data_IF_122803493093
#
_entry.id   IF_122803493093
#
_cell.length_a   1.000
_cell.length_b   1.000
_cell.length_c   1.000
_cell.angle_alpha   90.00
_cell.angle_beta   90.00
_cell.angle_gamma   90.00
#
_symmetry.space_group_name_H-M   'P 1'
#
loop_
_entity.id
_entity.type
_entity.pdbx_description
1 polymer ?
#
# COMPACT_ATOMS: atom_id res chain seq x y z
N UNK A 1 12.95 32.26 72.49
CA UNK A 1 11.76 32.31 73.16
C UNK A 1 11.35 30.27 72.62
N UNK A 2 11.34 30.12 73.70
CA UNK A 2 10.42 28.53 73.88
C UNK A 2 10.72 27.65 72.67
N UNK A 3 10.93 26.49 72.45
CA UNK A 3 10.37 25.15 72.80
C UNK A 3 9.54 24.42 71.58
N UNK A 4 9.56 22.99 71.21
CA UNK A 4 9.72 22.08 71.87
C UNK A 4 9.87 21.19 70.61
N UNK A 5 10.67 19.77 71.05
CA UNK A 5 10.49 18.33 71.21
C UNK A 5 9.57 17.44 69.39
N UNK A 6 10.11 16.44 69.67
CA UNK A 6 11.04 15.51 69.83
C UNK A 6 10.73 14.49 68.88
N UNK A 7 11.41 13.37 68.31
CA UNK A 7 12.10 12.12 68.45
C UNK A 7 11.06 11.17 68.02
N UNK A 8 11.53 10.27 67.70
CA UNK A 8 12.93 9.34 67.39
C UNK A 8 12.66 8.07 67.02
N UNK A 9 13.65 7.33 65.97
CA UNK A 9 14.56 5.80 66.17
C UNK A 9 13.43 4.85 65.66
N UNK A 10 13.95 3.53 65.28
CA UNK A 10 15.48 3.30 64.91
C UNK A 10 14.61 1.94 64.02
N UNK A 11 15.27 1.38 62.78
CA UNK A 11 16.26 0.32 62.15
C UNK A 11 16.33 -0.69 63.11
N UNK A 12 16.52 -2.20 62.62
CA UNK A 12 16.93 -2.90 61.33
C UNK A 12 16.49 -4.08 61.12
N UNK A 13 16.96 -4.51 60.01
CA UNK A 13 17.23 -5.89 59.46
C UNK A 13 18.16 -6.81 60.06
N UNK A 14 18.31 -8.29 59.97
CA UNK A 14 18.37 -9.19 58.78
C UNK A 14 18.14 -10.56 59.43
N UNK A 15 17.74 -11.45 58.36
CA UNK A 15 18.41 -13.35 57.85
C UNK A 15 17.83 -14.13 59.25
N UNK A 16 18.26 -15.15 59.08
CA UNK A 16 18.48 -15.94 58.18
C UNK A 16 17.47 -17.70 58.59
N UNK A 17 17.09 -18.71 57.64
CA UNK A 17 16.86 -19.85 57.21
C UNK A 17 17.06 -20.79 58.74
N UNK A 18 15.90 -21.88 58.66
CA UNK A 18 16.08 -23.62 58.16
C UNK A 18 14.82 -24.33 58.95
N UNK A 19 14.85 -25.44 58.23
CA UNK A 19 14.44 -26.56 58.48
C UNK A 19 12.81 -26.69 58.40
N UNK A 20 12.07 -27.58 57.27
CA UNK A 20 11.33 -28.77 57.21
C UNK A 20 11.44 -29.87 57.83
N UNK A 21 10.25 -29.89 59.18
CA UNK A 21 9.84 -31.42 59.56
C UNK A 21 8.36 -31.35 59.80
N UNK A 22 8.15 -32.90 59.07
CA UNK A 22 6.78 -33.36 59.01
C UNK A 22 6.04 -33.73 60.45
N UNK A 23 4.93 -33.17 60.12
CA UNK A 23 3.64 -34.15 60.70
C UNK A 23 2.55 -33.53 60.73
N UNK A 24 1.50 -33.83 60.13
CA UNK A 24 0.29 -34.56 60.33
C UNK A 24 -0.88 -32.79 60.77
N UNK A 25 -1.51 -32.71 59.79
CA UNK A 25 -2.75 -31.40 60.79
C UNK A 25 -2.94 -30.47 59.25
N UNK A 26 -4.16 -30.87 58.20
CA UNK A 26 -5.04 -29.99 57.33
C UNK A 26 -5.04 -28.97 58.17
N UNK A 27 -4.31 -27.88 57.98
CA UNK A 27 -5.21 -26.44 57.78
C UNK A 27 -5.38 -25.99 56.59
N UNK A 28 -6.72 -25.72 55.81
CA UNK A 28 -7.14 -25.11 54.65
C UNK A 28 -7.34 -24.17 54.09
N UNK A 29 -5.83 -22.93 54.48
CA UNK A 29 -5.86 -21.87 54.64
C UNK A 29 -6.62 -21.43 53.01
N UNK A 30 -7.75 -21.06 52.87
CA UNK A 30 -8.29 -20.35 51.63
C UNK A 30 -8.18 -19.15 51.41
N UNK A 31 -7.00 -18.78 50.86
CA UNK A 31 -6.85 -17.64 50.11
C UNK A 31 -7.45 -16.65 49.25
N UNK A 32 -8.36 -16.58 49.61
CA UNK A 32 -9.61 -15.58 48.31
C UNK A 32 -8.99 -14.88 47.92
N UNK A 33 -7.79 -14.97 46.87
CA UNK A 33 -7.37 -14.37 45.85
C UNK A 33 -8.48 -13.35 44.85
N UNK A 34 -8.91 -11.96 45.68
CA UNK A 34 -9.86 -11.13 44.67
C UNK A 34 -9.84 -11.18 43.39
N UNK A 35 -9.97 -12.08 42.61
CA UNK A 35 -9.38 -11.58 41.24
C UNK A 35 -10.06 -10.11 40.64
N UNK A 36 -9.52 -9.23 40.71
CA UNK A 36 -9.29 -7.80 39.64
C UNK A 36 -9.30 -8.17 38.24
N UNK A 37 -10.17 -8.31 37.83
CA UNK A 37 -10.87 -8.62 36.28
C UNK A 37 -10.94 -6.82 36.25
N UNK A 38 -9.91 -6.64 35.51
CA UNK A 38 -9.81 -4.90 35.10
C UNK A 38 -10.95 -5.13 33.51
N UNK A 39 -12.01 -4.68 34.18
CA UNK A 39 -12.46 -4.82 32.74
C UNK A 39 -11.92 -3.63 31.75
N UNK A 40 -11.67 -4.17 30.37
CA UNK A 40 -10.38 -3.41 29.55
C UNK A 40 -11.76 -3.12 28.89
N UNK A 41 -12.13 -1.25 28.84
CA UNK A 41 -13.23 -0.70 27.50
C UNK A 41 -12.74 -1.15 26.82
N UNK A 42 -13.01 -1.63 25.99
CA UNK A 42 -13.15 -1.70 23.96
C UNK A 42 -13.21 -0.25 24.20
N UNK A 43 -11.86 0.06 23.25
CA UNK A 43 -12.56 1.36 23.20
C UNK A 43 -13.21 1.75 21.59
N UNK A 44 -14.62 2.51 22.06
CA UNK A 44 -15.59 2.84 20.50
C UNK A 44 -14.48 3.51 19.76
N UNK A 45 -14.47 2.75 18.25
CA UNK A 45 -12.85 3.21 17.12
C UNK A 45 -13.97 4.47 16.67
N UNK A 46 -13.28 5.28 17.16
CA UNK A 46 -14.12 6.90 16.74
C UNK A 46 -13.94 6.97 15.26
N UNK A 47 -15.12 7.58 15.06
CA UNK A 47 -15.73 7.68 13.77
C UNK A 47 -15.93 9.46 13.51
N UNK A 48 -15.30 9.53 12.55
CA UNK A 48 -15.97 11.08 12.03
C UNK A 48 -16.02 11.15 10.71
N UNK A 49 -16.92 12.56 10.61
CA UNK A 49 -17.60 12.88 9.65
C UNK A 49 -16.98 14.27 9.36
N UNK A 50 -16.35 14.49 8.00
CA UNK A 50 -15.49 15.66 7.30
C UNK A 50 -16.32 15.66 5.77
N UNK A 51 -16.88 16.67 5.47
CA UNK A 51 -17.45 16.82 4.12
C UNK A 51 -18.55 15.28 3.75
N UNK A 52 -18.47 15.62 2.90
CA UNK A 52 -19.24 14.36 1.98
C UNK A 52 -18.08 12.94 1.45
N UNK A 53 -17.43 13.68 1.09
CA UNK A 53 -15.64 12.78 1.20
C UNK A 53 -15.49 11.32 2.47
N UNK A 54 -15.99 11.79 3.58
CA UNK A 54 -15.31 11.26 4.72
C UNK A 54 -16.72 11.20 5.58
N UNK A 55 -17.70 11.33 5.45
CA UNK A 55 -18.79 10.62 6.41
C UNK A 55 -19.08 9.27 6.98
N UNK A 56 -18.71 9.03 8.31
CA UNK A 56 -18.99 7.62 8.83
C UNK A 56 -17.51 7.14 8.90
N UNK A 57 -16.68 7.03 8.56
CA UNK A 57 -15.15 6.78 8.33
C UNK A 57 -14.51 7.06 9.54
N UNK A 58 -13.73 5.34 10.09
CA UNK A 58 -12.85 6.02 11.34
C UNK A 58 -11.24 6.66 10.50
N UNK A 59 -11.10 6.37 9.11
CA UNK A 59 -9.97 6.50 8.15
C UNK A 59 -9.87 8.07 8.68
N UNK A 60 -10.55 8.84 7.84
CA UNK A 60 -10.84 10.25 7.44
C UNK A 60 -10.86 11.41 9.23
N UNK A 61 -10.26 10.75 10.59
CA UNK A 61 -10.64 11.49 11.48
C UNK A 61 -9.40 12.53 11.35
N UNK A 62 -8.21 12.48 10.85
CA UNK A 62 -6.76 13.31 10.14
C UNK A 62 -7.10 14.00 9.36
N UNK A 63 -6.30 14.51 8.47
CA UNK A 63 -6.26 15.13 7.05
C UNK A 63 -6.96 14.07 6.13
N UNK A 64 -7.48 14.59 5.22
CA UNK A 64 -7.91 14.26 4.12
C UNK A 64 -6.92 14.43 2.66
N UNK A 65 -6.59 14.16 1.82
CA UNK A 65 -5.45 14.18 1.16
C UNK A 65 -5.73 15.42 0.37
N UNK A 66 -6.91 16.31 0.50
CA UNK A 66 -7.56 17.87 0.06
C UNK A 66 -6.57 18.50 1.30
N UNK A 67 -6.72 18.10 2.19
CA UNK A 67 -5.35 19.30 3.55
C UNK A 67 -4.30 19.27 3.01
N UNK A 68 -3.37 17.94 2.32
CA UNK A 68 -1.81 18.25 2.45
C UNK A 68 -1.55 18.20 1.35
N UNK A 69 -2.35 17.68 -0.08
CA UNK A 69 -1.72 17.92 -1.47
C UNK A 69 -2.65 18.46 -2.21
N UNK A 70 -2.62 19.55 -3.12
CA UNK A 70 -3.47 20.92 -3.32
C UNK A 70 -2.58 20.58 -4.87
N UNK A 71 -3.40 21.40 -5.94
CA UNK A 71 -3.03 21.32 -7.06
C UNK A 71 -1.79 21.36 -7.52
N UNK A 72 -0.95 22.81 -7.04
CA UNK A 72 0.17 22.89 -7.47
C UNK A 72 1.27 21.97 -7.09
N UNK A 73 1.25 21.16 -6.01
CA UNK A 73 2.13 19.88 -6.07
C UNK A 73 1.45 18.85 -6.60
N UNK A 74 0.61 18.14 -7.48
CA UNK A 74 0.37 17.52 -8.58
C UNK A 74 0.88 18.47 -9.89
N UNK A 75 0.68 19.35 -10.34
CA UNK A 75 1.71 19.62 -11.31
C UNK A 75 2.86 19.46 -11.18
N UNK A 76 3.77 19.98 -9.37
CA UNK A 76 4.99 19.55 -9.63
C UNK A 76 5.57 18.27 -9.93
N UNK A 77 4.57 16.93 -8.96
CA UNK A 77 5.23 16.14 -9.54
C UNK A 77 4.52 15.61 -11.24
N UNK A 78 4.21 15.78 -11.50
CA UNK A 78 3.56 15.50 -12.96
C UNK A 78 4.39 16.49 -14.18
N UNK A 79 5.43 17.75 -14.00
CA UNK A 79 5.62 18.79 -13.95
C UNK A 79 5.85 18.50 -16.33
N UNK A 80 5.89 17.43 -16.69
CA UNK A 80 5.81 17.38 -17.96
C UNK A 80 4.48 16.47 -18.65
N UNK A 81 3.85 16.19 -17.87
CA UNK A 81 2.94 15.31 -18.60
C UNK A 81 2.38 15.84 -19.54
N UNK A 82 1.99 17.51 -19.51
CA UNK A 82 1.30 18.30 -20.73
C UNK A 82 2.38 18.85 -21.76
N UNK A 83 3.31 18.57 -21.73
CA UNK A 83 4.69 19.02 -22.81
C UNK A 83 3.75 18.55 -24.50
N UNK A 84 4.25 19.28 -25.48
CA UNK A 84 3.39 19.09 -26.80
C UNK A 84 4.23 17.60 -27.33
N UNK A 85 5.37 16.99 -26.73
CA UNK A 85 6.08 15.79 -27.04
C UNK A 85 5.01 14.77 -25.90
N UNK A 86 4.21 14.64 -24.87
CA UNK A 86 3.93 14.16 -24.38
C UNK A 86 2.25 13.22 -25.04
N UNK A 87 2.10 12.05 -24.14
CA UNK A 87 0.68 11.40 -25.40
C UNK A 87 -0.38 11.45 -24.68
N UNK A 88 -0.78 12.20 -23.50
CA UNK A 88 -1.94 12.08 -22.71
C UNK A 88 -1.90 13.68 -22.54
N UNK A 89 -1.62 14.42 -23.14
CA UNK A 89 -2.21 15.93 -22.85
C UNK A 89 -3.21 16.60 -22.99
N UNK A 90 -3.77 17.40 -21.55
CA UNK A 90 -5.10 17.38 -21.49
C UNK A 90 -5.88 16.70 -21.11
N UNK A 91 -5.05 15.16 -20.86
CA UNK A 91 -6.35 14.32 -20.37
C UNK A 91 -6.16 14.15 -18.82
N UNK A 92 -5.07 14.51 -17.62
CA UNK A 92 -4.31 14.10 -16.60
C UNK A 92 -5.17 15.66 -15.80
N UNK A 93 -5.77 15.46 -15.22
CA UNK A 93 -5.97 16.74 -14.01
C UNK A 93 -6.32 15.90 -12.72
N UNK A 94 -5.57 17.16 -11.49
CA UNK A 94 -5.72 16.81 -10.30
C UNK A 94 -7.38 17.06 -9.96
N UNK A 95 -8.90 17.45 -10.54
CA UNK A 95 -9.73 17.31 -10.03
C UNK A 95 -10.09 15.38 -10.28
N UNK A 96 -10.02 15.11 -11.45
CA UNK A 96 -10.67 14.04 -11.82
C UNK A 96 -9.69 12.62 -11.20
N UNK A 97 -8.19 13.16 -10.03
CA UNK A 97 -7.28 12.05 -9.19
C UNK A 97 -8.15 12.74 -7.81
N UNK A 98 -8.96 13.76 -7.04
CA UNK A 98 -9.79 13.93 -6.21
C UNK A 98 -10.68 13.34 -6.11
N UNK A 99 -11.60 13.76 -7.17
CA UNK A 99 -12.76 12.96 -7.30
C UNK A 99 -12.89 11.46 -7.41
N UNK A 100 -12.38 11.10 -7.97
CA UNK A 100 -11.53 8.82 -7.66
C UNK A 100 -10.94 8.90 -6.52
N UNK A 101 -10.09 9.84 -5.72
CA UNK A 101 -9.71 9.36 -4.44
C UNK A 101 -10.88 9.57 -3.04
N UNK A 102 -11.99 10.79 -3.37
CA UNK A 102 -13.00 10.58 -2.35
C UNK A 102 -13.74 9.73 -2.07
N UNK A 103 -13.53 8.56 -3.05
CA UNK A 103 -14.22 6.99 -2.77
C UNK A 103 -13.72 6.63 -1.96
N UNK A 104 -12.29 6.36 -1.99
CA UNK A 104 -11.32 5.56 -1.46
C UNK A 104 -10.72 5.66 -0.06
N UNK A 105 -10.82 7.54 0.04
CA UNK A 105 -10.30 8.17 1.64
C UNK A 105 -10.96 7.48 2.83
N UNK A 106 -12.41 6.95 2.88
CA UNK A 106 -13.15 6.47 3.19
C UNK A 106 -12.96 5.35 3.80
N UNK A 107 -11.66 4.56 3.33
CA UNK A 107 -11.66 3.60 2.87
C UNK A 107 -9.99 3.14 3.71
N UNK A 108 -9.71 4.36 3.64
CA UNK A 108 -8.28 4.26 4.32
C UNK A 108 -7.23 4.68 3.16
N UNK A 109 -7.00 5.25 2.06
CA UNK A 109 -6.57 5.55 0.97
C UNK A 109 -6.15 6.86 1.30
N UNK A 110 -4.39 6.81 1.89
CA UNK A 110 -3.93 8.54 1.85
C UNK A 110 -4.51 8.61 3.33
N UNK A 111 -5.37 8.12 4.27
CA UNK A 111 -5.74 8.55 5.34
C UNK A 111 -5.53 7.54 6.97
N UNK A 112 -5.02 6.99 6.55
CA UNK A 112 -4.12 5.98 7.65
C UNK A 112 -2.79 6.15 7.94
N UNK A 113 -2.47 6.15 8.75
CA UNK A 113 -1.00 6.27 10.27
C UNK A 113 -0.36 7.97 10.02
N UNK A 114 -1.86 8.70 10.02
CA UNK A 114 -1.03 10.08 10.21
C UNK A 114 -0.66 10.79 9.27
N UNK A 115 -0.13 12.08 9.53
CA UNK A 115 -0.17 13.21 8.14
C UNK A 115 0.68 12.97 7.11
N UNK A 116 2.59 11.87 8.24
CA UNK A 116 3.27 11.85 7.30
C UNK A 116 3.44 10.68 6.32
N UNK A 117 2.42 9.28 6.79
CA UNK A 117 2.61 8.31 6.33
C UNK A 117 2.12 8.49 4.79
N UNK A 118 0.35 9.61 5.33
CA UNK A 118 -0.49 9.70 4.72
C UNK A 118 0.24 10.09 3.08
N UNK A 119 0.82 11.01 3.19
CA UNK A 119 1.99 11.85 2.02
C UNK A 119 3.06 10.65 1.54
N UNK A 120 3.92 10.21 2.83
CA UNK A 120 4.54 8.68 1.60
C UNK A 120 3.65 8.09 0.95
N UNK A 121 2.25 7.37 1.43
CA UNK A 121 1.16 6.64 0.76
C UNK A 121 0.45 7.06 -0.39
N UNK A 122 0.63 8.32 -0.46
CA UNK A 122 0.60 9.26 -1.49
C UNK A 122 1.45 8.67 -2.81
N UNK A 123 2.53 9.30 -1.86
CA UNK A 123 3.95 9.36 -2.78
C UNK A 123 4.18 7.97 -3.47
N UNK A 124 3.69 6.96 -2.50
CA UNK A 124 4.04 5.29 -2.87
C UNK A 124 3.14 5.26 -4.10
N UNK A 125 1.99 5.55 -4.08
CA UNK A 125 0.74 5.03 -4.90
C UNK A 125 0.96 5.50 -6.26
N UNK A 126 1.75 7.80 -6.43
CA UNK A 126 1.64 8.06 -7.50
C UNK A 126 2.85 7.76 -7.85
N UNK A 127 4.06 6.98 -7.22
CA UNK A 127 5.47 6.70 -7.94
C UNK A 127 5.16 5.74 -8.52
N UNK A 128 4.63 4.78 -8.23
CA UNK A 128 3.93 3.55 -9.12
C UNK A 128 2.95 3.96 -10.63
N UNK A 129 2.18 4.76 -10.27
CA UNK A 129 1.22 5.73 -11.67
C UNK A 129 2.19 6.42 -12.71
N UNK A 130 3.10 7.09 -12.01
CA UNK A 130 4.41 7.64 -12.91
C UNK A 130 5.18 6.92 -13.74
N UNK A 131 5.84 5.97 -12.72
CA UNK A 131 6.63 5.11 -13.26
C UNK A 131 6.00 4.40 -14.87
N UNK A 132 4.59 4.37 -14.30
CA UNK A 132 4.21 2.80 -15.43
C UNK A 132 3.67 3.88 -16.37
N UNK A 133 3.30 5.28 -16.48
CA UNK A 133 2.92 5.99 -17.36
C UNK A 133 3.99 7.01 -17.79
N UNK A 134 5.36 7.27 -17.40
CA UNK A 134 6.27 7.51 -18.05
C UNK A 134 6.85 7.40 -19.01
N UNK A 135 7.33 8.67 -20.16
CA UNK A 135 7.74 8.11 -21.41
C UNK A 135 9.14 9.16 -21.21
N UNK A 136 9.87 9.32 -19.85
CA UNK A 136 10.40 9.64 -19.96
C UNK A 136 11.96 9.03 -19.78
N UNK A 137 12.49 9.51 -20.72
CA UNK A 137 14.56 9.02 -21.13
C UNK A 137 15.53 9.83 -20.17
N UNK A 138 16.64 8.78 -20.18
CA UNK A 138 17.65 9.53 -19.03
C UNK A 138 18.21 10.97 -19.16
N UNK A 139 17.68 11.43 -20.45
CA UNK A 139 18.73 12.75 -20.47
C UNK A 139 16.80 13.38 -20.64
N UNK A 140 16.18 13.51 -20.59
CA UNK A 140 14.90 14.36 -20.72
C UNK A 140 15.22 15.61 -19.93
N UNK A 141 14.29 16.34 -20.56
CA UNK A 141 14.41 17.78 -19.54
C UNK A 141 13.44 17.45 -18.31
N UNK A 142 13.78 17.99 -17.42
CA UNK A 142 13.58 17.62 -15.76
C UNK A 142 13.84 16.12 -15.07
N UNK A 143 14.73 15.50 -15.80
CA UNK A 143 15.01 14.07 -15.43
C UNK A 143 13.69 12.78 -15.53
N UNK A 144 13.98 11.87 -15.82
CA UNK A 144 13.19 11.02 -16.35
C UNK A 144 12.11 10.83 -15.43
N UNK A 145 11.98 11.23 -14.18
CA UNK A 145 11.16 11.11 -12.94
C UNK A 145 9.73 12.11 -13.27
N UNK A 146 10.01 13.20 -13.71
CA UNK A 146 8.79 14.46 -14.15
C UNK A 146 8.05 14.28 -14.90
N UNK A 147 8.18 12.83 -15.90
CA UNK A 147 7.29 12.27 -17.42
C UNK A 147 6.62 11.67 -16.87
N UNK A 148 5.65 11.29 -15.44
CA UNK A 148 4.84 10.42 -15.20
C UNK A 148 3.60 10.89 -15.82
N UNK A 149 2.55 10.26 -16.05
CA UNK A 149 1.32 10.73 -16.78
C UNK A 149 1.51 11.18 -18.18
N UNK A 150 2.62 10.44 -18.87
CA UNK A 150 2.80 10.81 -20.28
C UNK A 150 2.11 9.95 -20.87
N UNK A 151 1.68 9.11 -20.74
CA UNK A 151 0.53 7.77 -21.15
C UNK A 151 -0.69 7.79 -20.46
N UNK A 152 -1.70 7.38 -21.42
CA UNK A 152 -2.87 6.82 -20.64
C UNK A 152 -3.23 5.22 -21.45
N UNK A 153 -2.81 4.98 -21.94
CA UNK A 153 -2.91 3.54 -22.75
C UNK A 153 -1.47 3.47 -23.21
N UNK A 154 -1.45 1.85 -23.67
CA UNK A 154 -0.46 1.32 -24.49
C UNK A 154 -0.26 1.25 -25.59
N UNK A 155 0.42 2.60 -26.30
CA UNK A 155 0.60 2.85 -27.94
C UNK A 155 1.05 1.67 -28.66
N UNK A 156 1.37 0.49 -28.59
CA UNK A 156 1.87 -0.74 -29.31
C UNK A 156 1.55 -2.29 -28.58
N UNK A 157 0.41 -2.29 -28.62
CA UNK A 157 0.17 -3.57 -28.16
C UNK A 157 0.45 -4.68 -29.09
N UNK A 158 1.51 -5.36 -28.34
CA UNK A 158 1.71 -7.24 -29.10
C UNK A 158 0.61 -8.07 -29.03
N UNK A 159 -0.51 -7.71 -28.34
CA UNK A 159 -1.57 -8.25 -28.53
C UNK A 159 -2.66 -7.73 -28.15
N UNK A 160 -4.47 -8.34 -27.86
CA UNK A 160 -5.44 -7.67 -27.32
C UNK A 160 -5.64 -8.68 -26.36
N UNK A 161 -4.87 -8.94 -25.55
CA UNK A 161 -4.59 -9.45 -23.93
C UNK A 161 -5.97 -10.29 -23.79
N UNK A 162 -6.81 -10.78 -24.40
CA UNK A 162 -7.63 -11.97 -24.18
C UNK A 162 -6.94 -13.53 -24.11
N UNK A 163 -7.36 -14.03 -22.81
CA UNK A 163 -7.66 -15.09 -21.98
C UNK A 163 -9.26 -15.52 -22.33
N UNK A 164 -9.10 -16.41 -23.69
CA UNK A 164 -10.19 -16.97 -23.87
C UNK A 164 -10.65 -18.41 -22.69
N UNK A 165 -9.37 -18.67 -22.01
CA UNK A 165 -9.73 -19.57 -21.16
C UNK A 165 -10.57 -19.14 -19.93
N UNK A 166 -10.48 -18.19 -19.20
CA UNK A 166 -11.05 -17.35 -18.54
C UNK A 166 -12.61 -17.31 -18.46
N UNK A 167 -13.73 -17.75 -17.72
CA UNK A 167 -15.30 -17.94 -18.08
C UNK A 167 -15.88 -16.91 -17.37
N UNK A 168 -15.46 -16.97 -16.29
CA UNK A 168 -15.96 -15.60 -15.51
C UNK A 168 -15.94 -14.68 -16.23
N UNK A 169 -15.05 -13.77 -16.72
CA UNK A 169 -14.98 -12.25 -17.70
C UNK A 169 -14.31 -12.70 -19.07
N UNK A 170 -15.54 -13.08 -19.71
CA UNK A 170 -15.14 -13.94 -20.85
C UNK A 170 -15.08 -12.71 -21.54
N UNK A 171 -13.84 -12.66 -22.89
CA UNK A 171 -13.63 -12.01 -23.87
C UNK A 171 -14.79 -11.42 -24.51
N UNK A 172 -15.25 -10.09 -24.59
CA UNK A 172 -15.95 -9.60 -25.92
C UNK A 172 -15.46 -9.24 -26.86
N UNK A 173 -16.56 -9.06 -28.04
CA UNK A 173 -16.02 -9.23 -29.25
C UNK A 173 -16.08 -7.84 -29.57
N UNK A 174 -14.68 -7.54 -30.93
CA UNK A 174 -14.29 -6.25 -30.84
C UNK A 174 -14.02 -5.59 -29.63
N UNK A 175 -14.09 -6.03 -28.68
CA UNK A 175 -12.61 -5.46 -27.33
C UNK A 175 -11.83 -5.89 -27.06
N UNK A 176 -10.46 -4.78 -26.93
CA UNK A 176 -8.99 -5.21 -26.78
C UNK A 176 -8.85 -4.74 -25.39
N UNK A 177 -8.50 -5.56 -24.55
CA UNK A 177 -7.37 -5.53 -23.16
C UNK A 177 -5.95 -4.98 -22.81
N UNK A 178 -5.30 -4.40 -23.33
CA UNK A 178 -4.34 -3.85 -23.89
C UNK A 178 -4.05 -2.83 -22.16
N UNK A 179 -2.92 -2.11 -22.32
CA UNK A 179 -2.64 -1.84 -21.09
C UNK A 179 -3.22 -0.08 -20.92
N UNK A 180 -4.25 0.06 -20.14
CA UNK A 180 -5.02 1.69 -19.80
C UNK A 180 -4.96 2.09 -18.28
N UNK A 181 -5.43 3.23 -18.32
CA UNK A 181 -5.45 3.97 -17.33
C UNK A 181 -4.09 3.94 -16.02
N UNK A 182 -3.87 4.69 -15.07
CA UNK A 182 -2.91 5.61 -14.19
C UNK A 182 -1.85 4.12 -13.56
N UNK A 183 -2.90 2.94 -13.21
CA UNK A 183 -1.93 1.83 -13.11
C UNK A 183 -2.81 0.85 -14.12
N UNK A 184 -1.48 0.56 -15.20
CA UNK A 184 -2.17 0.40 -16.25
C UNK A 184 -3.10 -1.10 -16.34
N UNK A 185 -4.30 -1.44 -16.80
CA UNK A 185 -4.79 -2.33 -16.50
C UNK A 185 -4.64 -3.34 -17.75
N UNK A 186 -4.42 -4.75 -17.58
CA UNK A 186 -4.11 -5.40 -18.53
C UNK A 186 -5.63 -6.85 -18.28
N UNK A 187 -5.43 -7.65 -19.90
CA UNK A 187 -6.44 -8.68 -19.62
C UNK A 187 -8.06 -8.68 -19.61
N UNK A 188 -8.66 -9.05 -20.37
CA UNK A 188 -10.17 -9.46 -19.60
C UNK A 188 -10.37 -9.61 -18.08
N UNK A 189 -9.98 -10.97 -17.86
CA UNK A 189 -10.37 -10.69 -15.98
C UNK A 189 -10.07 -9.42 -15.17
N UNK A 190 -9.05 -8.81 -15.35
CA UNK A 190 -8.94 -7.53 -14.92
C UNK A 190 -9.62 -6.52 -14.96
N UNK A 191 -9.54 -6.43 -15.97
CA UNK A 191 -11.04 -5.41 -16.47
C UNK A 191 -12.32 -5.74 -16.11
N UNK A 192 -12.68 -7.30 -16.17
CA UNK A 192 -13.89 -7.41 -15.60
C UNK A 192 -14.03 -6.87 -13.70
N UNK A 193 -12.86 -7.58 -13.42
CA UNK A 193 -12.25 -7.66 -11.81
C UNK A 193 -12.42 -5.86 -11.42
N UNK A 194 -11.46 -5.21 -12.33
CA UNK A 194 -11.70 -3.37 -12.10
C UNK A 194 -13.22 -2.95 -12.36
N UNK A 195 -13.87 -3.60 -13.11
CA UNK A 195 -15.13 -2.99 -13.47
C UNK A 195 -16.28 -3.17 -12.68
N UNK A 196 -16.24 -4.93 -11.85
CA UNK A 196 -16.77 -4.51 -10.91
C UNK A 196 -16.73 -4.26 -9.70
N UNK A 197 -15.58 -3.97 -9.30
CA UNK A 197 -14.81 -2.86 -7.98
C UNK A 197 -15.60 -1.65 -8.26
N UNK A 198 -15.40 -0.94 -8.98
CA UNK A 198 -15.61 0.29 -9.05
C UNK A 198 -16.89 0.42 -9.94
N UNK A 199 -17.94 -0.22 -10.02
CA UNK A 199 -19.43 0.06 -10.62
C UNK A 199 -19.12 0.56 -12.02
N UNK A 200 -18.46 0.13 -13.07
CA UNK A 200 -18.30 0.59 -14.44
C UNK A 200 -18.28 -0.66 -15.22
N UNK A 201 -18.74 -1.06 -15.97
CA UNK A 201 -18.68 -2.36 -17.53
C UNK A 201 -17.40 -2.02 -18.08
N UNK A 202 -16.44 -1.86 -17.69
CA UNK A 202 -15.07 -2.16 -18.51
C UNK A 202 -14.82 -3.02 -19.34
N UNK A 203 -16.28 -4.29 -18.78
CA UNK A 203 -15.15 -5.53 -19.85
C UNK A 203 -16.26 -5.06 -21.12
N UNK A 204 -17.22 -4.81 -21.33
CA UNK A 204 -17.55 -4.56 -22.53
C UNK A 204 -16.91 -3.10 -23.07
N UNK A 205 -16.71 -2.19 -22.14
CA UNK A 205 -15.94 -0.87 -22.36
C UNK A 205 -14.91 -0.71 -21.84
N UNK A 206 -13.48 -1.34 -22.48
CA UNK A 206 -12.05 -1.19 -21.72
C UNK A 206 -11.33 0.42 -22.35
N UNK A 207 -12.34 0.91 -23.39
CA UNK A 207 -12.03 2.26 -23.87
C UNK A 207 -12.03 3.17 -22.76
N UNK A 208 -13.13 3.54 -21.66
CA UNK A 208 -13.14 4.03 -21.13
C UNK A 208 -11.69 4.70 -20.20
N UNK A 209 -11.28 3.80 -19.76
CA UNK A 209 -9.73 3.90 -19.14
C UNK A 209 -8.72 5.22 -19.73
N UNK A 210 -9.24 5.20 -21.31
CA UNK A 210 -8.55 5.92 -21.77
C UNK A 210 -9.13 7.11 -22.09
N UNK A 211 -10.72 7.49 -22.21
CA UNK A 211 -11.38 8.46 -22.24
C UNK A 211 -11.31 9.42 -20.75
N UNK A 212 -12.03 8.90 -19.75
CA UNK A 212 -12.40 9.39 -19.12
C UNK A 212 -10.91 9.31 -17.43
N UNK A 213 -10.24 10.00 -16.83
CA UNK A 213 -9.10 10.46 -16.10
C UNK A 213 -9.64 9.69 -14.77
N UNK A 214 -10.78 10.36 -14.36
CA UNK A 214 -11.04 9.88 -13.02
C UNK A 214 -11.81 8.29 -13.30
N UNK A 215 -12.14 7.66 -13.81
CA UNK A 215 -12.63 6.41 -14.46
C UNK A 215 -11.21 5.72 -14.23
N UNK A 216 -10.31 6.42 -14.43
CA UNK A 216 -8.37 5.96 -14.76
C UNK A 216 -7.90 5.39 -13.57
N UNK A 217 -8.38 6.96 -12.42
CA UNK A 217 -7.76 6.82 -11.63
C UNK A 217 -8.62 6.25 -10.32
N UNK A 218 -9.92 5.97 -10.60
CA UNK A 218 -10.51 4.98 -9.56
C UNK A 218 -10.42 3.39 -10.09
N UNK A 219 -9.86 3.14 -10.98
CA UNK A 219 -9.77 1.82 -11.10
C UNK A 219 -8.02 1.11 -10.84
N UNK A 220 -7.55 2.56 -10.67
CA UNK A 220 -5.92 2.22 -9.94
C UNK A 220 -6.16 2.65 -8.65
N UNK A 221 -6.88 3.03 -8.11
CA UNK A 221 -6.98 3.49 -6.97
C UNK A 221 -7.81 1.74 -5.96
N UNK A 222 -8.56 1.25 -6.75
CA UNK A 222 -9.24 0.12 -6.69
C UNK A 222 -8.44 -1.04 -6.44
N UNK A 223 -7.25 -1.12 -7.39
CA UNK A 223 -6.49 -1.86 -7.80
C UNK A 223 -4.97 -2.08 -6.26
N UNK A 224 -5.40 -0.68 -5.73
CA UNK A 224 -4.36 -0.47 -4.63
C UNK A 224 -5.09 -0.94 -3.15
N UNK A 225 -6.37 -0.20 -3.04
CA UNK A 225 -7.00 -0.51 -2.14
C UNK A 225 -7.10 -2.43 -1.89
N UNK A 226 -7.35 -3.10 -3.03
CA UNK A 226 -7.99 -4.43 -3.05
C UNK A 226 -7.00 -5.36 -3.19
N UNK A 227 -7.25 -6.42 -1.98
CA UNK A 227 -6.80 -7.95 -2.63
C UNK A 227 -7.18 -8.80 -3.55
N UNK A 228 -6.42 -9.13 -4.10
CA UNK A 228 -7.07 -9.76 -5.83
C UNK A 228 -7.63 -11.19 -5.27
N UNK A 229 -6.34 -11.61 -4.22
CA UNK A 229 -6.45 -13.04 -3.72
C UNK A 229 -6.91 -12.50 -2.13
N UNK A 230 -7.50 -13.94 -1.55
CA UNK A 230 -7.73 -13.64 -0.36
C UNK A 230 -6.88 -14.06 1.02
N UNK A 231 -5.63 -14.71 0.29
CA UNK A 231 -4.39 -14.74 1.49
C UNK A 231 -3.50 -13.51 0.92
N UNK A 232 -3.53 -12.93 0.28
CA UNK A 232 -2.28 -11.44 -0.23
C UNK A 232 -3.29 -10.28 0.67
N UNK A 233 -2.16 -9.24 0.74
CA UNK A 233 -2.76 -8.11 1.21
C UNK A 233 -3.07 -6.80 -0.21
N UNK A 234 -3.58 -6.03 0.27
CA UNK A 234 -3.58 -5.09 -0.67
C UNK A 234 -2.21 -4.04 -0.51
N UNK A 235 -1.90 -3.29 -1.29
CA UNK A 235 -0.67 -2.89 -1.86
C UNK A 235 -0.81 -1.55 -0.35
N UNK A 236 -2.23 -0.90 -0.32
CA UNK A 236 -2.41 -0.29 0.51
C UNK A 236 -2.06 -0.79 2.31
N UNK A 237 -2.50 -1.89 1.81
CA UNK A 237 -2.10 -2.69 3.51
C UNK A 237 -0.59 -3.24 3.71
N UNK A 238 -0.42 -3.24 2.34
CA UNK A 238 1.39 -4.03 2.74
C UNK A 238 2.06 -2.46 2.93
N UNK A 239 1.66 -1.30 2.66
CA UNK A 239 2.61 -0.56 2.30
C UNK A 239 2.35 0.34 3.88
N UNK A 240 1.37 0.72 4.39
CA UNK A 240 0.89 1.34 5.80
C UNK A 240 0.74 0.44 6.99
N UNK A 241 1.32 -1.01 6.66
CA UNK A 241 1.76 -1.80 7.79
C UNK A 241 1.04 -2.22 8.72
N UNK A 242 -0.77 -2.50 8.05
CA UNK A 242 -1.45 -2.95 8.53
C UNK A 242 -1.65 -4.52 8.48
N UNK A 243 -0.76 -5.12 7.17
CA UNK A 243 -0.68 -6.41 6.84
C UNK A 243 0.32 -6.77 8.06
N UNK A 244 -0.13 -8.18 8.73
CA UNK A 244 1.19 -8.92 9.29
C UNK A 244 1.52 -10.31 8.57
N UNK A 245 2.76 -10.10 8.41
CA UNK A 245 3.26 -11.36 7.46
C UNK A 245 3.26 -12.65 7.94
N UNK A 246 2.86 -13.76 7.00
CA UNK A 246 2.56 -15.01 7.55
C UNK A 246 4.36 -15.37 7.42
N UNK A 247 4.56 -16.36 7.92
CA UNK A 247 5.26 -17.76 7.94
C UNK A 247 6.27 -17.80 6.66
N UNK A 248 5.18 -17.48 5.87
CA UNK A 248 5.83 -18.27 4.27
C UNK A 248 6.24 -16.73 3.74
N UNK A 249 5.30 -15.98 4.28
CA UNK A 249 6.11 -14.15 3.83
C UNK A 249 7.55 -13.94 3.92
N UNK A 250 7.86 -14.18 5.32
CA UNK A 250 8.85 -13.93 5.71
C UNK A 250 10.35 -14.84 5.80
N UNK A 251 9.86 -16.08 4.69
CA UNK A 251 10.66 -17.13 3.84
C UNK A 251 10.72 -17.03 2.93
N UNK A 252 10.13 -16.05 2.50
CA UNK A 252 9.65 -15.51 1.07
C UNK A 252 10.69 -14.14 1.00
N UNK A 253 10.57 -13.34 2.21
CA UNK A 253 11.31 -12.26 1.91
C UNK A 253 10.34 -11.14 1.85
N UNK A 254 9.56 -11.54 1.93
CA UNK A 254 8.05 -10.81 1.66
C UNK A 254 7.43 -10.19 3.16
N UNK A 255 8.14 -8.53 2.95
CA UNK A 255 8.39 -7.86 4.29
C UNK A 255 6.98 -6.06 3.74
N UNK A 256 6.74 -5.90 5.03
CA UNK A 256 5.65 -4.29 4.51
C UNK A 256 6.73 -3.51 4.11
N UNK A 257 6.26 -2.55 3.46
CA UNK A 257 6.87 -1.63 2.56
C UNK A 257 6.79 -1.84 1.12
N UNK A 258 7.34 -0.34 0.60
CA UNK A 258 7.00 -0.39 -1.23
C UNK A 258 7.54 -1.39 -2.11
N UNK A 259 8.49 -2.18 -1.30
CA UNK A 259 8.93 -3.57 -2.15
C UNK A 259 7.71 -4.49 -2.31
N UNK A 260 7.04 -4.45 -1.15
CA UNK A 260 5.87 -5.51 -1.05
C UNK A 260 4.46 -5.16 -2.06
N UNK A 261 4.44 -3.39 -2.09
CA UNK A 261 3.54 -3.02 -3.31
C UNK A 261 4.06 -3.45 -4.83
N UNK A 262 5.55 -3.55 -4.70
CA UNK A 262 5.66 -3.71 -6.18
C UNK A 262 5.37 -5.44 -6.26
N UNK A 263 5.69 -6.26 -5.53
CA UNK A 263 5.22 -7.37 -5.64
C UNK A 263 3.82 -7.78 -6.19
N UNK A 264 3.01 -7.07 -4.93
CA UNK A 264 0.87 -7.30 -4.97
C UNK A 264 0.80 -6.80 -6.46
N UNK A 265 1.37 -5.68 -6.70
CA UNK A 265 1.11 -5.12 -8.04
C UNK A 265 1.96 -5.82 -9.61
N UNK A 266 3.10 -6.18 -9.19
CA UNK A 266 3.73 -6.64 -10.77
C UNK A 266 4.55 -7.78 -10.29
N UNK A 267 4.94 -8.82 -9.39
CA UNK A 267 6.05 -9.77 -8.74
C UNK A 267 6.37 -10.80 -9.50
N UNK A 268 5.42 -11.13 -10.90
CA UNK A 268 6.05 -12.12 -12.09
C UNK A 268 6.96 -11.60 -12.76
N UNK A 269 6.88 -10.32 -12.80
CA UNK A 269 8.15 -9.57 -13.99
C UNK A 269 8.60 -8.96 -13.32
N UNK A 270 8.92 -8.45 -12.10
CA UNK A 270 10.11 -7.49 -11.52
C UNK A 270 10.34 -8.21 -10.38
N UNK A 271 10.18 -8.96 -9.14
CA UNK A 271 10.27 -9.41 -8.15
C UNK A 271 11.07 -10.97 -7.90
N UNK A 272 11.72 -10.59 -6.70
CA UNK A 272 12.85 -11.97 -7.04
C UNK A 272 13.81 -12.22 -8.06
N UNK A 273 14.20 -11.33 -8.73
CA UNK A 273 15.14 -11.24 -9.77
C UNK A 273 16.70 -10.56 -9.82
N UNK A 274 16.73 -10.20 -8.85
CA UNK A 274 17.73 -9.24 -7.98
C UNK A 274 17.78 -7.55 -8.42
N UNK A 275 18.16 -6.74 -8.99
CA UNK A 275 17.76 -5.40 -8.91
C UNK A 275 17.74 -5.37 -10.49
N UNK A 276 17.05 -5.11 -11.02
CA UNK A 276 16.00 -4.62 -12.46
C UNK A 276 15.62 -3.42 -12.57
N UNK A 277 16.07 -2.96 -13.68
CA UNK A 277 15.72 -1.53 -14.59
C UNK A 277 14.18 -1.12 -14.09
N UNK A 278 13.04 -1.96 -14.31
CA UNK A 278 11.31 -1.21 -13.87
C UNK A 278 11.30 -1.51 -12.64
N UNK A 279 12.13 -1.96 -11.76
CA UNK A 279 12.14 -1.71 -10.31
C UNK A 279 12.50 -0.33 -10.17
N UNK A 280 13.60 -0.46 -10.15
CA UNK A 280 14.66 1.08 -10.10
C UNK A 280 13.94 2.28 -10.55
N UNK A 281 13.08 2.01 -11.71
CA UNK A 281 12.62 3.04 -12.20
C UNK A 281 11.19 3.57 -11.35
N UNK A 282 10.77 2.37 -10.50
CA UNK A 282 9.64 2.70 -9.51
C UNK A 282 9.86 3.55 -8.60
N UNK A 283 11.15 2.70 -7.89
CA UNK A 283 12.06 3.15 -6.78
C UNK A 283 11.96 4.84 -6.85
N UNK A 284 12.91 5.17 -8.09
CA UNK A 284 13.04 6.02 -8.48
C UNK A 284 11.86 7.70 -8.62
N UNK A 285 10.99 7.32 -8.85
CA UNK A 285 9.79 8.32 -8.37
C UNK A 285 9.61 8.60 -7.38
N UNK A 286 9.03 7.39 -6.66
CA UNK A 286 8.47 7.23 -5.20
C UNK A 286 9.70 8.33 -4.59
N UNK A 287 11.24 8.03 -4.95
CA UNK A 287 11.79 8.74 -3.94
C UNK A 287 12.18 10.21 -4.29
N UNK A 288 11.78 10.70 -5.59
CA UNK A 288 11.72 12.02 -6.24
C UNK A 288 10.53 12.83 -6.07
N UNK A 289 9.31 12.00 -5.61
CA UNK A 289 8.00 12.64 -5.30
C UNK A 289 8.34 12.57 -3.71
N UNK A 290 9.01 12.15 -2.37
CA UNK A 290 9.00 11.99 -1.18
C UNK A 290 9.57 13.77 -1.23
N UNK A 291 10.90 13.91 -2.15
CA UNK A 291 11.60 14.92 -2.11
C UNK A 291 10.74 16.01 -2.82
N UNK A 292 10.25 15.96 -3.99
CA UNK A 292 8.77 17.01 -3.90
C UNK A 292 7.66 17.54 -3.26
N UNK A 293 7.37 16.81 -2.20
CA UNK A 293 6.66 16.54 -1.04
C UNK A 293 7.12 17.31 0.25
N UNK A 294 8.44 17.29 -0.07
CA UNK A 294 8.67 18.08 0.96
C UNK A 294 9.10 16.43 2.51
N UNK A 295 9.00 15.44 2.05
CA UNK A 295 9.09 14.18 3.11
C UNK A 295 10.33 13.97 3.29
N UNK A 296 10.87 14.21 1.92
CA UNK A 296 12.76 13.98 1.99
C UNK A 296 12.49 12.09 2.01
N UNK A 297 13.13 11.56 0.40
CA UNK A 297 13.55 10.39 0.05
C UNK A 297 14.07 9.43 1.18
N UNK A 298 14.75 9.79 2.08
CA UNK A 298 15.37 9.20 3.46
C UNK A 298 14.51 8.27 4.09
N UNK A 299 13.35 8.79 4.17
CA UNK A 299 11.61 8.21 4.47
C UNK A 299 11.28 6.95 3.45
N UNK A 300 12.10 6.83 2.26
CA UNK A 300 11.44 5.38 1.68
C UNK A 300 11.32 4.11 2.27
N UNK A 301 11.64 4.29 3.42
CA UNK A 301 11.73 2.94 4.38
C UNK A 301 13.15 2.00 3.58
N UNK A 302 13.35 0.81 4.88
CA UNK A 302 14.41 0.09 4.14
C UNK A 302 13.78 -0.97 3.31
N UNK A 303 12.68 -1.72 3.46
CA UNK A 303 12.24 -2.36 2.63
C UNK A 303 11.81 -1.92 1.11
N UNK A 304 12.31 -1.32 0.49
CA UNK A 304 12.46 -0.28 -0.46
C UNK A 304 11.83 -1.15 -1.98
N UNK A 305 12.44 -2.02 -2.31
CA UNK A 305 12.89 -3.27 -3.27
C UNK A 305 12.25 -4.59 -3.49
N UNK A 306 11.92 -4.81 -4.02
CA UNK A 306 11.69 -6.42 -4.04
C UNK A 306 12.49 -7.23 -5.07
N UNK A 307 13.69 -6.94 -5.10
CA UNK A 307 14.84 -7.66 -5.26
C UNK A 307 14.74 -9.14 -4.76
N UNK A 308 15.19 -9.16 -3.88
CA UNK A 308 14.88 -10.76 -3.08
C UNK A 308 13.50 -11.39 -2.83
N UNK A 309 12.39 -10.77 -3.06
CA UNK A 309 11.31 -11.02 -2.38
C UNK A 309 10.46 -12.23 -3.53
N UNK A 310 10.28 -13.38 -3.20
CA UNK A 310 9.61 -14.61 -4.27
C UNK A 310 8.53 -13.98 -4.24
N UNK A 311 7.58 -13.75 -5.25
CA UNK A 311 6.66 -13.67 -6.09
C UNK A 311 5.11 -13.71 -5.22
N UNK A 312 4.34 -13.12 -4.75
CA UNK A 312 2.50 -13.81 -4.44
C UNK A 312 2.40 -14.53 -5.14
N UNK A 313 2.45 -14.31 -6.59
CA UNK A 313 1.71 -15.42 -7.65
C UNK A 313 3.21 -16.04 -8.59
N UNK A 314 3.98 -16.80 -7.75
CA UNK A 314 5.07 -16.98 -9.01
C UNK A 314 4.14 -17.87 -10.10
N UNK A 315 4.50 -17.46 -11.55
CA UNK A 315 4.20 -18.43 -12.43
C UNK A 315 5.02 -19.29 -12.48
N UNK A 316 4.26 -20.72 -12.79
CA UNK A 316 4.61 -22.21 -12.82
C UNK A 316 6.58 -22.36 -13.88
N UNK A 317 7.21 -22.87 -12.83
CA UNK A 317 9.15 -23.24 -13.18
C UNK A 317 8.70 -23.96 -14.96
N UNK A 318 9.20 -23.23 -15.44
CA UNK A 318 9.40 -24.07 -17.05
C UNK A 318 10.44 -25.34 -16.42
N UNK A 319 10.52 -25.67 -17.18
CA UNK A 319 11.56 -27.38 -16.80
C UNK A 319 12.73 -27.19 -16.26
N UNK A 320 13.02 -26.30 -16.80
CA UNK A 320 14.57 -25.61 -16.81
C UNK A 320 14.88 -24.90 -15.05
N UNK A 321 13.79 -24.34 -14.90
CA UNK A 321 13.91 -24.18 -13.07
C UNK A 321 13.87 -25.19 -12.39
N UNK A 322 13.29 -26.62 -12.34
CA UNK A 322 13.22 -27.77 -11.60
C UNK A 322 14.49 -28.34 -11.47
N UNK A 323 15.08 -28.31 -12.91
CA UNK A 323 16.36 -29.05 -12.49
C UNK A 323 17.47 -28.56 -11.85
N UNK A 324 17.29 -26.90 -11.30
CA UNK A 324 18.15 -26.50 -10.24
C UNK A 324 17.52 -26.78 -9.04
N UNK A 325 16.47 -26.90 -8.75
CA UNK A 325 16.45 -27.16 -7.40
C UNK A 325 16.41 -28.44 -6.88
N UNK A 326 16.42 -29.25 -8.08
CA UNK A 326 16.65 -30.94 -7.50
C UNK A 326 18.24 -31.28 -7.58
N UNK A 327 19.10 -30.12 -7.88
CA UNK A 327 20.31 -30.39 -7.47
C UNK A 327 21.26 -30.12 -6.67
N UNK A 328 20.53 -29.22 -5.74
CA UNK A 328 21.43 -28.44 -4.17
C UNK A 328 20.45 -29.02 -3.29
#
# INVERSE_FOLDING_TARGET
MKRKTRNKVIVWTLALAAAAILVGGTIALVLTAGTWKAQIKKSQEKICNKGWECSGSKYCCNDTITDFFKVYQFENLFAKRNTPVAHAVGFWDYQAFITAAALFEPQGFCTTGGKQMQMMELCAFLGHVGAKTSCGYGVATGGPTAWGLCYNHEMSPDQTYCDKTYTQWPCVEGAEYYGRGAIPVYWNYNYGAAGDGIKVDLLHHPEYLEQNATLAFMAAMWRWMTPIKKSQPSAHEAFVGTWKPTKNDTLSKRLPGFGATMNILYGESICGKGFVDSMNVIISHYQYYLDLMGVGREHSGDNRDCAEQLPFNPSSPTDDQKQQQSGS
#
